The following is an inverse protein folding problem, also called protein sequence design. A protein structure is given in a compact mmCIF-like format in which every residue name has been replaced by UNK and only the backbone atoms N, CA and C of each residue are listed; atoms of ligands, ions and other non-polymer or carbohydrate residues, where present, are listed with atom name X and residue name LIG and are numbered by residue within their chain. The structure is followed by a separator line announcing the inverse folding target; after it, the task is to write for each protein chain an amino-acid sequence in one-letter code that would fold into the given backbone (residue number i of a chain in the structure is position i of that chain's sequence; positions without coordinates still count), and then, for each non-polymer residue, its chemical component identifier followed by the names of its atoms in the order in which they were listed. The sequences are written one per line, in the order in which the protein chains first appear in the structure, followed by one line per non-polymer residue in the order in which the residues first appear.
data_IF_582956849714
#
_entry.id   IF_582956849714
#
_cell.length_a   1.000
_cell.length_b   1.000
_cell.length_c   1.000
_cell.angle_alpha   90.00
_cell.angle_beta   90.00
_cell.angle_gamma   90.00
#
_symmetry.space_group_name_H-M   'P 1'
#
loop_
_entity.id
_entity.type
_entity.pdbx_description
1 polymer ?
#
# COMPACT_ATOMS: atom_id res chain seq x y z
N UNK A 1 -9.12 -66.00 58.90
CA UNK A 1 -10.31 -65.48 58.50
C UNK A 1 -10.62 -64.30 58.66
N UNK A 2 -10.28 -63.48 57.83
CA UNK A 2 -11.55 -62.12 57.31
C UNK A 2 -11.27 -61.51 56.22
N UNK A 3 -11.85 -61.42 55.41
CA UNK A 3 -11.84 -60.99 53.88
C UNK A 3 -11.99 -59.41 53.99
N UNK A 4 -11.76 -58.85 53.18
CA UNK A 4 -12.39 -57.32 52.88
C UNK A 4 -11.31 -56.40 52.49
N UNK A 5 -11.01 -55.79 51.74
CA UNK A 5 -11.47 -55.68 50.36
C UNK A 5 -10.91 -54.12 49.32
N UNK A 6 -10.75 -54.70 48.15
CA UNK A 6 -10.31 -53.16 46.90
C UNK A 6 -11.23 -52.44 47.19
N UNK A 7 -9.91 -51.29 46.75
CA UNK A 7 -10.63 -50.07 46.37
C UNK A 7 -9.38 -48.86 46.62
N UNK A 8 -8.59 -48.93 45.64
CA UNK A 8 -8.79 -48.06 44.23
C UNK A 8 -8.80 -46.42 44.52
N UNK A 9 -7.60 -45.88 44.16
CA UNK A 9 -7.63 -44.74 44.05
C UNK A 9 -6.25 -44.00 43.37
N UNK A 10 -6.91 -44.24 41.74
CA UNK A 10 -5.72 -44.07 40.62
C UNK A 10 -6.17 -42.56 40.74
N UNK A 11 -4.94 -41.35 40.98
CA UNK A 11 -4.88 -40.44 41.02
C UNK A 11 -4.74 -39.77 39.43
N UNK A 12 -5.49 -38.71 39.11
CA UNK A 12 -5.41 -38.42 38.14
C UNK A 12 -4.29 -37.86 37.39
N UNK A 13 -3.78 -37.67 36.79
CA UNK A 13 -2.38 -36.99 36.73
C UNK A 13 -2.98 -35.60 35.62
N UNK A 14 -2.81 -34.87 36.43
CA UNK A 14 -3.09 -33.44 35.40
C UNK A 14 -2.22 -33.25 34.77
N UNK A 15 -2.17 -33.58 33.18
CA UNK A 15 -1.07 -33.08 32.67
C UNK A 15 -1.69 -32.00 31.81
N UNK A 16 -1.55 -30.65 32.11
CA UNK A 16 -1.73 -29.62 31.98
C UNK A 16 -0.71 -28.96 30.35
N UNK A 17 -1.12 -29.88 29.53
CA UNK A 17 -0.16 -29.37 28.40
C UNK A 17 -0.59 -27.72 27.86
N UNK A 18 0.62 -26.75 28.36
CA UNK A 18 0.85 -25.53 28.17
C UNK A 18 0.90 -25.02 26.91
N UNK A 19 0.29 -25.32 25.68
CA UNK A 19 0.49 -24.98 24.46
C UNK A 19 0.52 -23.15 24.10
N UNK A 20 1.33 -23.33 24.71
CA UNK A 20 2.04 -21.23 24.47
C UNK A 20 2.20 -21.19 23.23
N UNK A 21 1.28 -20.65 22.07
CA UNK A 21 1.22 -20.46 20.81
C UNK A 21 2.03 -19.22 20.91
N UNK A 22 3.06 -18.98 20.57
CA UNK A 22 3.95 -17.39 20.34
C UNK A 22 3.79 -17.16 18.85
N UNK A 23 2.28 -16.80 18.88
CA UNK A 23 2.22 -15.78 17.67
C UNK A 23 3.28 -14.82 17.12
N UNK A 24 4.40 -15.14 16.30
CA UNK A 24 5.06 -14.54 15.79
C UNK A 24 4.55 -13.72 15.13
N UNK A 25 4.03 -12.03 15.66
CA UNK A 25 3.60 -11.28 14.64
C UNK A 25 4.98 -10.48 14.10
N UNK A 26 4.84 -11.27 12.52
CA UNK A 26 5.99 -10.53 11.31
C UNK A 26 5.51 -8.98 11.62
N UNK A 27 6.48 -8.17 11.63
CA UNK A 27 6.35 -6.80 11.90
C UNK A 27 6.19 -6.40 10.14
N UNK A 28 4.58 -5.44 10.51
CA UNK A 28 3.80 -5.19 9.01
C UNK A 28 4.84 -4.23 8.24
N UNK A 29 4.27 -4.81 6.90
CA UNK A 29 5.79 -3.82 5.94
C UNK A 29 4.71 -2.43 5.98
N UNK A 30 5.80 -1.90 5.91
CA UNK A 30 6.36 -0.37 6.10
C UNK A 30 6.35 0.42 4.63
N UNK A 31 5.55 1.36 4.28
CA UNK A 31 5.71 2.13 2.76
C UNK A 31 5.50 3.72 3.34
N UNK A 32 6.18 4.74 2.96
CA UNK A 32 5.98 5.61 3.21
C UNK A 32 5.50 6.19 2.13
N UNK A 33 4.42 7.31 2.38
CA UNK A 33 3.86 7.72 0.95
C UNK A 33 4.26 9.38 1.12
N UNK A 34 4.58 9.96 0.08
CA UNK A 34 4.81 11.32 -0.18
C UNK A 34 4.57 11.89 -1.72
N UNK A 35 3.87 12.60 -1.18
CA UNK A 35 2.69 13.65 -2.04
C UNK A 35 3.74 14.27 -2.89
N UNK A 36 3.51 14.82 -3.60
CA UNK A 36 3.86 16.24 -4.87
C UNK A 36 2.92 17.60 -3.56
N UNK A 37 3.29 18.63 -3.53
CA UNK A 37 2.94 20.01 -3.13
C UNK A 37 1.53 19.91 -2.94
N UNK A 38 0.84 19.83 -4.51
CA UNK A 38 0.01 20.62 -4.63
C UNK A 38 -1.29 19.22 -4.30
N UNK A 39 -1.02 17.96 -3.40
CA UNK A 39 -2.12 17.19 -3.27
C UNK A 39 -1.94 17.26 -2.13
N UNK A 40 -1.12 17.97 -1.17
CA UNK A 40 -0.81 18.02 0.45
C UNK A 40 -2.16 18.63 0.88
N UNK A 41 -2.57 19.75 0.35
CA UNK A 41 -3.63 20.50 0.78
C UNK A 41 -5.28 19.96 0.19
N UNK A 42 -4.95 19.39 -1.02
CA UNK A 42 -6.44 18.33 -1.92
C UNK A 42 -7.21 17.62 -0.64
N UNK A 43 -8.65 17.95 -0.48
CA UNK A 43 -9.50 16.91 0.44
C UNK A 43 -9.81 15.72 -0.16
N UNK A 44 -9.46 15.18 -1.65
CA UNK A 44 -9.50 14.23 -2.21
C UNK A 44 -8.73 13.39 -2.53
N UNK A 45 -7.73 13.89 -2.55
CA UNK A 45 -6.30 13.13 -1.97
C UNK A 45 -6.43 12.54 -0.23
N UNK A 46 -6.55 13.39 0.66
CA UNK A 46 -6.71 13.19 2.27
C UNK A 46 -8.13 11.79 2.38
N UNK A 47 -9.14 11.54 1.44
CA UNK A 47 -9.86 10.76 1.13
C UNK A 47 -9.29 9.52 1.07
N UNK A 48 -8.61 9.58 -0.32
CA UNK A 48 -7.94 8.19 -1.11
C UNK A 48 -6.55 7.79 -0.38
N UNK A 49 -5.71 8.49 0.44
CA UNK A 49 -4.95 8.24 1.49
C UNK A 49 -5.82 7.41 2.72
N UNK A 50 -6.30 8.11 3.27
CA UNK A 50 -6.97 7.12 4.37
C UNK A 50 -8.04 6.06 3.80
N UNK A 51 -8.42 5.60 2.35
CA UNK A 51 -8.78 4.60 2.15
C UNK A 51 -7.96 3.32 1.88
N UNK A 52 -6.44 4.32 1.09
CA UNK A 52 -5.31 3.14 1.01
C UNK A 52 -4.85 3.30 2.22
N UNK A 53 -5.23 3.82 3.40
CA UNK A 53 -4.08 3.27 4.47
C UNK A 53 -5.13 1.99 5.37
N UNK A 54 -6.13 1.96 5.20
CA UNK A 54 -7.32 1.15 5.61
C UNK A 54 -7.15 0.20 4.99
N UNK A 55 -7.11 -0.02 3.85
CA UNK A 55 -6.59 -1.06 2.90
C UNK A 55 -5.39 -1.78 3.24
N UNK A 56 -4.35 -1.04 2.83
CA UNK A 56 -3.20 -1.53 3.76
C UNK A 56 -3.02 -2.38 5.09
N UNK A 57 -3.71 -1.40 6.06
CA UNK A 57 -3.48 -2.19 7.39
C UNK A 57 -4.95 -3.56 7.56
N UNK A 58 -5.66 -3.54 7.20
CA UNK A 58 -6.56 -5.08 7.23
C UNK A 58 -5.76 -5.68 6.56
N UNK A 59 -4.55 -5.87 5.62
CA UNK A 59 -3.60 -6.56 4.95
C UNK A 59 -2.17 -6.87 5.34
N UNK A 60 -2.34 -6.03 6.89
CA UNK A 60 -0.84 -6.65 7.36
C UNK A 60 0.47 -6.28 6.85
N UNK A 61 -0.30 -4.47 6.05
CA UNK A 61 0.84 -3.61 5.69
C UNK A 61 0.48 -2.23 6.55
N UNK A 62 1.48 -1.06 6.40
CA UNK A 62 1.21 0.27 6.91
C UNK A 62 1.79 0.66 6.18
N UNK A 63 0.61 2.07 5.54
CA UNK A 63 1.32 3.23 4.89
C UNK A 63 0.97 4.59 5.72
N UNK A 64 2.59 5.24 5.75
CA UNK A 64 2.69 6.29 6.66
C UNK A 64 3.08 7.47 5.96
N UNK A 65 2.59 8.93 5.85
CA UNK A 65 3.01 9.81 5.62
C UNK A 65 4.81 9.63 5.98
N UNK A 66 4.79 9.99 4.55
CA UNK A 66 6.83 10.21 4.54
C UNK A 66 6.79 11.68 4.42
N UNK A 67 8.29 12.67 4.82
CA UNK A 67 8.54 14.07 4.43
C UNK A 67 9.79 14.25 3.25
N UNK A 68 9.73 14.83 2.13
CA UNK A 68 10.50 14.77 1.51
C UNK A 68 11.85 15.09 2.05
N UNK A 69 12.21 14.38 1.61
CA UNK A 69 14.00 14.61 1.82
C UNK A 69 14.37 13.80 2.98
N UNK A 70 13.48 13.64 3.85
CA UNK A 70 13.97 12.70 5.11
C UNK A 70 13.22 11.32 5.76
N UNK A 71 12.76 10.36 4.27
CA UNK A 71 12.25 9.19 4.23
C UNK A 71 12.97 8.64 4.82
N UNK A 72 12.30 7.16 5.76
CA UNK A 72 13.07 6.69 6.83
C UNK A 72 12.77 4.77 6.38
N UNK A 73 12.07 4.93 5.64
CA UNK A 73 11.58 3.41 5.11
C UNK A 73 12.40 3.04 3.43
N UNK A 74 12.64 2.08 3.51
CA UNK A 74 13.30 1.33 2.20
C UNK A 74 12.42 1.28 1.42
N UNK A 75 11.27 1.81 1.65
CA UNK A 75 9.66 1.15 0.43
C UNK A 75 9.29 2.33 0.84
N UNK A 76 8.64 3.24 -0.65
CA UNK A 76 8.41 4.47 -0.56
C UNK A 76 7.24 4.89 -2.00
N UNK A 77 6.09 5.14 -1.46
CA UNK A 77 5.34 5.48 -2.84
C UNK A 77 4.91 7.12 -2.70
N UNK A 78 6.15 7.68 -4.68
CA UNK A 78 6.00 8.88 -4.72
C UNK A 78 4.61 9.23 -5.45
N UNK A 79 4.09 10.12 -5.16
CA UNK A 79 2.67 10.26 -6.13
C UNK A 79 2.74 12.02 -6.36
N UNK A 80 2.64 12.16 -8.17
CA UNK A 80 2.68 12.88 -8.89
C UNK A 80 4.13 12.76 -9.65
N UNK A 81 3.71 13.49 -10.92
CA UNK A 81 5.20 13.47 -12.01
C UNK A 81 5.95 14.51 -11.81
N UNK A 82 6.84 14.70 -12.11
CA UNK A 82 8.36 15.22 -11.53
C UNK A 82 8.12 17.18 -12.04
N UNK A 83 6.85 17.39 -12.42
CA UNK A 83 6.82 18.88 -11.98
C UNK A 83 6.05 19.24 -10.64
N UNK A 84 5.24 18.12 -10.46
CA UNK A 84 4.73 18.12 -8.98
C UNK A 84 5.43 17.91 -7.39
N UNK A 85 6.11 17.01 -7.85
CA UNK A 85 6.93 16.14 -6.66
C UNK A 85 8.40 16.09 -7.31
N UNK A 86 8.90 16.67 -6.59
CA UNK A 86 10.82 17.05 -6.76
C UNK A 86 11.75 15.76 -6.40
N UNK A 87 10.96 15.19 -5.53
CA UNK A 87 11.41 13.70 -5.27
C UNK A 87 11.15 12.82 -6.55
N UNK A 88 10.31 12.66 -7.66
CA UNK A 88 10.32 11.97 -8.86
C UNK A 88 10.89 12.49 -9.78
N UNK A 89 11.31 13.87 -9.81
CA UNK A 89 12.26 14.56 -10.57
C UNK A 89 13.74 14.44 -10.52
N UNK A 90 14.34 14.07 -9.34
CA UNK A 90 15.44 13.52 -8.76
C UNK A 90 15.10 12.09 -9.23
N UNK A 91 14.73 11.49 -9.12
CA UNK A 91 14.88 9.88 -9.37
C UNK A 91 14.83 9.75 -11.01
N UNK A 92 13.85 10.68 -11.21
CA UNK A 92 14.05 10.25 -12.87
C UNK A 92 14.85 10.73 -13.56
N UNK A 93 16.09 11.97 -13.35
CA UNK A 93 17.23 12.30 -13.46
C UNK A 93 18.14 11.23 -13.15
N UNK A 94 18.23 10.37 -12.12
CA UNK A 94 19.60 9.67 -11.41
C UNK A 94 19.27 8.56 -11.77
N UNK A 95 18.01 8.15 -11.73
CA UNK A 95 17.51 6.34 -12.44
C UNK A 95 16.97 6.15 -13.54
N UNK A 96 16.13 7.29 -14.46
CA UNK A 96 15.39 6.92 -15.42
C UNK A 96 14.77 5.94 -15.42
N UNK A 97 13.82 6.72 -14.58
CA UNK A 97 12.58 5.87 -14.69
C UNK A 97 11.63 5.63 -15.79
N UNK A 98 10.88 4.28 -16.53
CA UNK A 98 10.33 4.43 -17.54
C UNK A 98 8.75 5.35 -17.67
N UNK A 99 8.95 6.47 -17.26
CA UNK A 99 7.53 7.02 -16.89
C UNK A 99 7.99 8.19 -18.89
N UNK A 100 6.39 7.60 -19.69
CA UNK A 100 6.66 8.31 -20.66
C UNK A 100 5.12 9.64 -20.21
N UNK A 101 4.59 9.81 -19.32
CA UNK A 101 3.74 10.93 -19.52
C UNK A 101 2.38 10.00 -19.73
N UNK A 102 1.37 10.71 -19.78
CA UNK A 102 -0.10 10.44 -19.87
C UNK A 102 -0.84 11.85 -20.48
N UNK A 103 -0.99 11.97 -21.20
CA UNK A 103 -1.65 12.93 -22.26
C UNK A 103 -3.45 13.61 -21.47
N UNK A 104 -3.54 12.48 -20.93
CA UNK A 104 -5.36 12.74 -20.06
C UNK A 104 -4.61 13.80 -18.66
N UNK A 105 -5.55 14.39 -18.40
CA UNK A 105 -5.57 14.70 -16.61
C UNK A 105 -6.14 13.53 -16.10
N UNK A 106 -6.66 12.92 -16.14
CA UNK A 106 -7.06 11.69 -15.52
C UNK A 106 -6.45 10.67 -15.22
N UNK A 107 -5.25 10.60 -16.49
CA UNK A 107 -4.88 9.55 -16.89
C UNK A 107 -3.66 9.28 -15.75
N UNK A 108 -3.24 8.20 -15.44
CA UNK A 108 -1.93 7.56 -14.87
C UNK A 108 -0.97 6.84 -15.18
N UNK A 109 0.52 7.08 -15.00
CA UNK A 109 1.67 6.33 -15.03
C UNK A 109 1.83 5.81 -13.91
N UNK A 110 2.64 4.30 -13.44
CA UNK A 110 2.98 3.67 -12.75
C UNK A 110 4.46 2.73 -12.61
N UNK A 111 5.80 3.03 -12.30
CA UNK A 111 6.67 2.82 -12.38
C UNK A 111 7.10 2.09 -10.76
N UNK A 112 7.20 0.72 -10.92
CA UNK A 112 8.45 0.48 -9.38
C UNK A 112 10.04 0.54 -10.03
N UNK A 113 10.64 1.06 -8.87
CA UNK A 113 12.30 1.06 -9.25
C UNK A 113 12.97 0.27 -8.12
N UNK A 114 13.97 -0.15 -7.98
CA UNK A 114 14.54 -1.07 -6.82
C UNK A 114 15.89 -0.26 -7.34
N UNK A 115 16.42 0.63 -6.54
CA UNK A 115 17.89 1.29 -5.81
C UNK A 115 18.51 0.25 -5.70
N UNK A 116 20.06 0.68 -5.93
CA UNK A 116 21.23 -0.71 -5.75
C UNK A 116 21.04 -0.11 -4.40
N UNK A 117 20.73 0.93 -2.84
CA UNK A 117 20.87 0.55 -1.66
C UNK A 117 19.63 -0.32 -1.60
N UNK A 118 18.64 -1.22 -2.39
CA UNK A 118 17.52 -2.10 -1.90
C UNK A 118 16.48 -1.73 -1.37
N UNK A 119 16.55 -0.02 -1.41
CA UNK A 119 15.19 1.02 -2.14
C UNK A 119 14.34 0.51 -2.85
N UNK A 120 12.91 -0.06 -2.74
CA UNK A 120 11.55 -0.13 -3.65
C UNK A 120 11.17 1.23 -3.84
N UNK A 121 10.86 1.90 -4.64
CA UNK A 121 10.09 3.39 -5.17
C UNK A 121 9.01 2.58 -5.99
N UNK A 122 7.45 3.05 -5.61
CA UNK A 122 6.61 3.25 -6.52
C UNK A 122 5.95 4.76 -7.02
N UNK A 123 6.16 4.24 -8.34
CA UNK A 123 6.15 6.12 -8.67
C UNK A 123 4.71 5.87 -9.09
N UNK A 124 3.96 6.92 -8.57
CA UNK A 124 2.52 7.21 -9.43
C UNK A 124 2.77 8.64 -10.12
N UNK A 125 2.41 8.69 -11.27
CA UNK A 125 2.20 10.03 -12.12
C UNK A 125 1.10 9.98 -12.96
N UNK A 126 0.29 11.28 -12.48
CA UNK A 126 -1.14 11.20 -13.42
C UNK A 126 -0.34 12.24 -14.41
N UNK A 127 -1.61 12.76 -14.95
CA UNK A 127 -1.70 14.06 -15.91
C UNK A 127 -2.38 14.98 -15.32
N UNK A 128 -2.32 15.37 -13.57
CA UNK A 128 -2.95 15.97 -13.07
C UNK A 128 -3.52 15.52 -11.28
N UNK A 129 -4.00 16.21 -11.25
CA UNK A 129 -4.48 15.88 -9.67
C UNK A 129 -5.13 14.91 -9.44
N UNK A 130 -6.12 14.60 -10.22
CA UNK A 130 -7.22 13.74 -10.62
C UNK A 130 -6.80 12.02 -11.03
N UNK A 131 -5.79 12.12 -11.91
CA UNK A 131 -5.09 10.97 -12.28
C UNK A 131 -4.13 10.39 -11.14
N UNK A 132 -3.21 11.66 -10.28
CA UNK A 132 -2.45 10.88 -8.92
C UNK A 132 -3.68 10.38 -7.95
N UNK A 133 -5.11 11.10 -8.03
CA UNK A 133 -5.63 10.00 -6.81
C UNK A 133 -6.39 8.95 -7.65
N UNK A 134 -6.25 8.60 -8.69
CA UNK A 134 -7.45 7.49 -9.28
C UNK A 134 -5.90 6.56 -9.65
N UNK A 135 -4.76 6.92 -9.51
CA UNK A 135 -3.48 5.96 -9.00
C UNK A 135 -3.26 4.98 -7.79
N UNK A 136 -3.90 6.15 -6.91
CA UNK A 136 -3.84 5.79 -5.81
C UNK A 136 -5.17 4.61 -5.53
N UNK A 137 -6.34 4.53 -5.57
CA UNK A 137 -7.38 3.99 -5.90
C UNK A 137 -7.00 2.88 -6.87
N UNK A 138 -6.42 2.29 -7.56
CA UNK A 138 -5.91 1.42 -8.74
C UNK A 138 -4.75 0.42 -7.48
N UNK A 139 -3.88 1.37 -6.79
CA UNK A 139 -3.08 0.38 -5.60
C UNK A 139 -4.02 -0.06 -4.56
N UNK A 140 -4.77 0.77 -4.27
CA UNK A 140 -6.04 0.45 -2.94
C UNK A 140 -6.66 -0.98 -3.48
N UNK A 141 -7.18 -1.12 -4.77
CA UNK A 141 -7.98 -2.18 -5.36
C UNK A 141 -7.04 -3.10 -5.48
N UNK A 142 -5.47 -3.06 -5.98
CA UNK A 142 -4.53 -4.06 -5.95
C UNK A 142 -4.13 -4.43 -4.69
N UNK A 143 -3.86 -3.64 -3.28
CA UNK A 143 -3.79 -4.55 -2.18
C UNK A 143 -4.62 -5.15 -1.86
N UNK A 144 -5.84 -4.88 -2.17
CA UNK A 144 -7.24 -5.84 -1.70
C UNK A 144 -7.57 -7.11 -2.13
N UNK A 145 -6.95 -7.07 -3.90
CA UNK A 145 -6.72 -8.29 -4.92
C UNK A 145 -5.62 -9.14 -4.55
N UNK A 146 -4.72 -8.79 -4.20
CA UNK A 146 -3.38 -9.38 -4.21
C UNK A 146 -2.78 -9.21 -2.85
N UNK A 147 -3.44 -8.58 -1.65
CA UNK A 147 -2.83 -8.96 -0.40
C UNK A 147 -1.67 -8.07 -0.11
N UNK A 148 -0.77 -7.62 -1.32
CA UNK A 148 0.54 -6.72 -1.49
C UNK A 148 0.53 -5.27 -2.30
N UNK A 149 1.33 -4.60 -2.17
CA UNK A 149 1.67 -3.79 -2.83
C UNK A 149 1.85 -4.71 -4.41
N UNK A 150 1.60 -4.64 -5.55
CA UNK A 150 2.16 -5.11 -6.59
C UNK A 150 3.25 -4.20 -7.08
N UNK A 151 4.26 -5.21 -7.98
CA UNK A 151 5.33 -4.55 -9.12
C UNK A 151 4.57 -3.99 -9.86
N UNK A 152 4.23 -2.95 -10.53
CA UNK A 152 3.35 -2.12 -11.83
C UNK A 152 4.29 -1.84 -13.14
N UNK A 153 3.91 -2.96 -14.07
CA UNK A 153 3.91 -2.26 -15.49
C UNK A 153 2.65 -1.53 -15.42
N UNK A 154 1.66 -0.58 -15.26
CA UNK A 154 0.68 -0.06 -15.27
C UNK A 154 0.19 0.98 -16.11
N UNK A 155 -0.03 1.43 -17.45
CA UNK A 155 -0.55 2.48 -17.79
C UNK A 155 -1.63 2.68 -18.10
N UNK A 156 -2.58 3.36 -17.37
CA UNK A 156 -4.32 3.85 -17.20
C UNK A 156 -4.55 5.00 -17.93
N UNK A 157 -4.92 5.23 -18.94
CA UNK A 157 -5.60 6.34 -19.48
C UNK A 157 -6.74 6.06 -19.27
N UNK A 158 -7.93 7.02 -19.37
CA UNK A 158 -9.28 6.59 -19.01
C UNK A 158 -9.66 6.71 -20.49
N UNK A 159 -10.68 5.80 -20.98
CA UNK A 159 -10.92 6.14 -22.35
C UNK A 159 -12.09 6.93 -22.78
N UNK A 160 -12.90 7.54 -21.85
CA UNK A 160 -14.04 7.98 -21.88
C UNK A 160 -14.20 9.47 -21.29
N UNK A 161 -13.95 10.59 -22.33
CA UNK A 161 -13.38 11.61 -21.84
C UNK A 161 -15.19 12.47 -21.14
N UNK A 162 -16.47 11.60 -20.97
CA UNK A 162 -17.24 12.11 -20.30
C UNK A 162 -18.39 11.48 -20.15
N UNK A 163 -18.77 10.62 -18.88
CA UNK A 163 -20.30 9.79 -19.09
C UNK A 163 -21.45 10.78 -19.07
N UNK A 164 -21.86 11.10 -20.40
CA UNK A 164 -22.98 11.64 -20.40
C UNK A 164 -24.27 10.95 -19.81
N UNK A 165 -24.75 11.08 -18.47
CA UNK A 165 -25.75 10.23 -18.16
C UNK A 165 -26.50 10.61 -18.88
N UNK A 166 -27.34 10.12 -19.05
CA UNK A 166 -28.76 9.86 -20.32
C UNK A 166 -29.68 10.25 -19.39
N UNK A 167 -30.30 11.57 -19.25
CA UNK A 167 -31.46 12.11 -19.12
C UNK A 167 -32.27 11.43 -19.83
N UNK A 168 -33.11 10.79 -19.53
CA UNK A 168 -34.66 10.36 -20.19
C UNK A 168 -35.40 11.36 -19.91
N UNK A 169 -35.94 12.66 -20.85
CA UNK A 169 -37.78 12.93 -20.70
C UNK A 169 -37.48 13.61 -21.86
#
# INVERSE_FOLDING_TARGET
MKMGSLLGRTAPILLTVQFLLAVAFAKPVRWEIIPGEALRNDPAYAFALADLQNAALANGMEILPGEPGRATQQRRILVGDAARNDQVAVVLHEQGAPLKGVSSTQGFEMATLHTTDGTTLLIIAGGGIAGDIYGLYWVRDRIRACKTIPEPIAICCPGMTRRMGITSL
#
